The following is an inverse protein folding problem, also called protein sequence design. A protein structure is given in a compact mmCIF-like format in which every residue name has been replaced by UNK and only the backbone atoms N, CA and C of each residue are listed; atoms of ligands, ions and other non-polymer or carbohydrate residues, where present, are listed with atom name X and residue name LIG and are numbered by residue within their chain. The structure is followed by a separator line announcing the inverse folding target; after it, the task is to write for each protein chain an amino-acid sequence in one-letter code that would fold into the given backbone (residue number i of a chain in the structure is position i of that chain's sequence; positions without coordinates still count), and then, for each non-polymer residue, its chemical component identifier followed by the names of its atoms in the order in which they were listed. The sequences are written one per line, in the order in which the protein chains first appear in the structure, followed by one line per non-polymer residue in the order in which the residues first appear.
data_IF_110180920479
#
_entry.id   IF_110180920479
#
_cell.length_a   1.000
_cell.length_b   1.000
_cell.length_c   1.000
_cell.angle_alpha   90.00
_cell.angle_beta   90.00
_cell.angle_gamma   90.00
#
_symmetry.space_group_name_H-M   'P 1'
#
loop_
_entity.id
_entity.type
_entity.pdbx_description
1 polymer ?
#
# COMPACT_ATOMS: atom_id res chain seq x y z
N UNK A 1 7.47 -22.64 -28.63
CA UNK A 1 7.20 -21.19 -27.83
C UNK A 1 7.81 -20.10 -28.67
N UNK A 2 7.30 -18.81 -29.10
CA UNK A 2 7.78 -18.13 -30.06
C UNK A 2 8.80 -17.04 -29.19
N UNK A 3 9.24 -16.11 -29.84
CA UNK A 3 10.44 -14.97 -29.07
C UNK A 3 9.13 -14.19 -28.66
N UNK A 4 7.88 -13.69 -29.60
CA UNK A 4 6.65 -13.04 -28.68
C UNK A 4 5.99 -13.35 -27.30
N UNK A 5 6.07 -15.26 -27.22
CA UNK A 5 5.39 -16.06 -25.92
C UNK A 5 6.26 -15.61 -25.32
N UNK A 6 7.89 -15.62 -25.33
CA UNK A 6 8.42 -15.43 -24.46
C UNK A 6 8.86 -13.72 -23.81
N UNK A 7 8.56 -13.13 -24.41
CA UNK A 7 8.31 -11.40 -23.86
C UNK A 7 7.28 -11.24 -23.11
N UNK A 8 5.94 -11.79 -23.28
CA UNK A 8 4.67 -11.88 -22.79
C UNK A 8 4.83 -12.23 -21.35
N UNK A 9 5.62 -13.62 -21.31
CA UNK A 9 6.00 -13.86 -19.91
C UNK A 9 6.89 -13.52 -19.31
N UNK A 10 7.94 -12.67 -19.70
CA UNK A 10 8.62 -11.44 -18.94
C UNK A 10 8.07 -10.59 -18.25
N UNK A 11 7.20 -9.95 -19.31
CA UNK A 11 5.99 -8.80 -18.60
C UNK A 11 5.84 -9.25 -18.28
N UNK A 12 4.28 -10.72 -17.84
CA UNK A 12 3.61 -11.36 -17.02
C UNK A 12 4.64 -11.27 -15.12
N UNK A 13 5.85 -11.68 -15.33
CA UNK A 13 6.67 -11.97 -14.39
C UNK A 13 6.81 -10.55 -13.48
N UNK A 14 7.00 -9.54 -14.00
CA UNK A 14 7.91 -8.01 -14.08
C UNK A 14 6.32 -7.33 -13.09
N UNK A 15 5.06 -7.79 -13.77
CA UNK A 15 3.99 -7.55 -13.37
C UNK A 15 3.56 -8.20 -11.63
N UNK A 16 4.14 -9.33 -11.74
CA UNK A 16 3.55 -9.90 -10.61
C UNK A 16 4.80 -9.93 -9.32
N UNK A 17 6.34 -9.68 -9.64
CA UNK A 17 7.03 -8.65 -8.98
C UNK A 17 6.67 -7.46 -8.36
N UNK A 18 6.23 -6.91 -9.37
CA UNK A 18 5.28 -5.26 -8.95
C UNK A 18 4.34 -5.22 -7.86
N UNK A 19 3.11 -6.05 -8.05
CA UNK A 19 2.16 -6.60 -7.36
C UNK A 19 2.73 -6.83 -5.91
N UNK A 20 3.52 -7.47 -5.43
CA UNK A 20 4.17 -8.10 -4.40
C UNK A 20 5.05 -6.95 -3.71
N UNK A 21 5.54 -6.42 -4.50
CA UNK A 21 5.98 -5.43 -3.90
C UNK A 21 5.29 -4.24 -3.51
N UNK A 22 3.71 -3.70 -4.27
CA UNK A 22 2.74 -3.33 -3.81
C UNK A 22 1.84 -3.72 -2.45
N UNK A 23 1.81 -4.85 -2.59
CA UNK A 23 1.40 -5.96 -1.19
C UNK A 23 2.24 -5.49 -0.32
N UNK A 24 3.50 -5.46 0.09
CA UNK A 24 4.32 -5.28 1.25
C UNK A 24 3.66 -3.79 1.73
N UNK A 25 4.26 -2.04 0.58
CA UNK A 25 3.72 -1.27 0.76
C UNK A 25 2.02 -0.89 0.97
N UNK A 26 1.46 -1.92 0.93
CA UNK A 26 -0.07 -1.56 1.05
C UNK A 26 -0.35 -1.89 2.86
N UNK A 27 0.08 -3.39 3.26
CA UNK A 27 0.56 -4.10 4.49
C UNK A 27 1.31 -2.53 5.54
N UNK A 28 2.38 -2.20 5.24
CA UNK A 28 3.13 -0.55 5.70
C UNK A 28 2.14 0.19 6.18
N UNK A 29 1.38 0.73 5.44
CA UNK A 29 0.28 1.78 5.26
C UNK A 29 -1.05 1.32 6.77
N UNK A 30 -1.36 0.15 6.26
CA UNK A 30 -2.38 -0.48 6.83
C UNK A 30 -2.12 -0.34 8.30
N UNK A 31 -0.49 -0.81 8.81
CA UNK A 31 0.06 -0.91 10.05
C UNK A 31 -0.08 0.88 10.97
N UNK A 32 0.72 1.53 9.93
CA UNK A 32 0.45 2.44 10.20
C UNK A 32 -0.85 3.36 10.39
N UNK A 33 -1.83 3.14 9.88
CA UNK A 33 -3.30 3.76 10.01
C UNK A 33 -3.55 2.85 11.24
N UNK A 34 -3.35 1.91 11.80
CA UNK A 34 -3.60 1.04 12.90
C UNK A 34 -3.33 1.92 14.17
N UNK A 35 -2.01 2.50 14.22
CA UNK A 35 -1.30 2.84 14.97
C UNK A 35 -1.75 4.46 15.18
N UNK A 36 -2.08 4.83 13.93
CA UNK A 36 -3.01 6.21 14.21
C UNK A 36 -4.18 6.45 14.86
N UNK A 37 -5.56 5.20 14.55
CA UNK A 37 -6.39 4.80 15.25
C UNK A 37 -5.85 4.56 16.34
N UNK A 38 -5.48 4.10 16.95
CA UNK A 38 -4.82 3.30 17.92
C UNK A 38 -5.00 4.91 19.11
N UNK A 39 -3.45 5.37 18.45
CA UNK A 39 -3.17 6.97 18.84
C UNK A 39 -3.82 8.23 19.50
N UNK A 40 -4.88 8.14 18.44
CA UNK A 40 -6.25 9.19 18.24
C UNK A 40 -7.13 7.86 19.62
N UNK A 41 -7.76 6.67 19.45
CA UNK A 41 -8.49 6.24 20.63
C UNK A 41 -8.08 6.67 22.44
N UNK A 42 -6.74 6.57 22.21
CA UNK A 42 -6.23 6.51 23.95
C UNK A 42 -5.96 8.28 23.66
N UNK A 43 -5.80 8.95 23.13
CA UNK A 43 -5.32 10.67 23.48
C UNK A 43 -6.46 11.55 24.01
N UNK A 44 -7.58 11.21 24.45
CA UNK A 44 -8.55 11.61 24.87
C UNK A 44 -8.55 11.62 26.57
N UNK A 45 -7.97 10.04 26.59
CA UNK A 45 -7.66 9.66 28.15
C UNK A 45 -6.69 10.26 28.60
N UNK A 46 -5.36 10.20 28.04
CA UNK A 46 -4.36 10.84 28.46
C UNK A 46 -4.05 12.16 29.07
N UNK A 47 -3.82 11.84 30.46
CA UNK A 47 -3.88 13.41 30.70
C UNK A 47 -2.58 14.85 30.01
N UNK A 48 -1.27 13.95 30.11
CA UNK A 48 0.01 14.96 29.16
C UNK A 48 0.02 14.43 28.20
N UNK A 49 0.12 14.92 27.24
CA UNK A 49 1.12 14.56 26.00
C UNK A 49 2.15 15.13 25.41
N UNK A 50 3.12 14.08 25.05
CA UNK A 50 4.49 14.64 24.33
C UNK A 50 4.23 14.11 23.27
N UNK A 51 5.01 14.40 22.29
CA UNK A 51 5.80 14.27 20.74
C UNK A 51 6.98 14.26 20.74
N UNK A 52 7.76 13.39 20.23
CA UNK A 52 9.18 13.13 19.88
C UNK A 52 9.44 13.81 18.77
N UNK A 53 10.72 14.44 18.74
CA UNK A 53 11.22 15.16 17.61
C UNK A 53 13.02 14.78 17.72
N UNK A 54 13.27 13.92 17.07
CA UNK A 54 14.28 13.47 16.93
C UNK A 54 14.71 12.77 17.99
N UNK A 55 15.65 13.11 18.91
CA UNK A 55 16.39 12.70 20.09
C UNK A 55 15.07 12.73 21.26
N UNK A 56 14.80 14.17 21.58
CA UNK A 56 13.89 14.44 22.81
C UNK A 56 12.79 14.21 22.41
N UNK A 57 11.95 14.66 23.56
CA UNK A 57 10.36 14.86 24.00
C UNK A 57 10.22 15.88 24.29
N UNK A 58 9.04 16.33 23.92
CA UNK A 58 8.41 17.92 24.33
C UNK A 58 6.97 17.82 24.32
N UNK A 59 6.42 18.49 25.53
CA UNK A 59 5.37 18.69 25.90
C UNK A 59 4.36 18.87 24.85
N UNK A 60 3.42 18.34 24.15
CA UNK A 60 2.32 19.18 23.44
C UNK A 60 1.08 18.82 23.84
N UNK A 61 -0.19 20.05 23.46
CA UNK A 61 -1.31 19.56 23.99
C UNK A 61 -1.99 18.89 23.11
N UNK A 62 -3.19 18.30 23.34
CA UNK A 62 -3.91 17.60 22.93
C UNK A 62 -4.28 17.50 21.89
N UNK A 63 -5.18 19.21 21.51
CA UNK A 63 -5.86 19.47 20.37
C UNK A 63 -4.47 19.77 19.32
N UNK A 64 -3.38 20.06 19.73
CA UNK A 64 -2.24 19.99 18.22
C UNK A 64 -1.82 18.63 18.12
N UNK A 65 -1.92 17.85 19.09
CA UNK A 65 -1.74 16.01 18.80
C UNK A 65 -2.97 15.69 18.01
N UNK A 66 -3.76 15.81 17.99
CA UNK A 66 -5.25 15.41 17.71
C UNK A 66 -4.99 15.47 16.02
N UNK A 67 -4.94 16.97 15.39
CA UNK A 67 -5.01 17.59 14.46
C UNK A 67 -3.78 17.07 14.24
N UNK A 68 -2.75 16.77 14.04
CA UNK A 68 -1.52 16.10 13.77
C UNK A 68 -1.76 14.48 13.30
N UNK A 69 -2.75 13.60 14.06
CA UNK A 69 -2.88 12.80 13.71
C UNK A 69 -4.01 12.12 12.94
N UNK A 70 -5.28 13.64 12.70
CA UNK A 70 -6.45 13.47 11.77
C UNK A 70 -5.48 13.72 10.81
N UNK A 71 -4.81 14.97 10.58
CA UNK A 71 -4.40 15.09 9.18
C UNK A 71 -3.29 13.66 8.70
N UNK A 72 -2.97 13.15 9.10
CA UNK A 72 -2.09 11.88 9.34
C UNK A 72 -2.82 10.33 8.28
N UNK A 73 -4.03 10.40 9.40
CA UNK A 73 -5.46 9.73 9.17
C UNK A 73 -5.54 9.65 7.68
N UNK A 74 -5.68 11.01 7.22
CA UNK A 74 -6.71 11.46 6.33
C UNK A 74 -5.30 10.97 4.84
N UNK A 75 -4.26 11.15 5.31
CA UNK A 75 -3.45 11.04 4.21
C UNK A 75 -3.03 9.44 3.94
N UNK A 76 -2.93 8.50 5.08
CA UNK A 76 -2.85 7.35 5.25
C UNK A 76 -4.13 6.72 4.30
N UNK A 77 -5.38 7.26 4.80
CA UNK A 77 -6.25 6.77 4.03
C UNK A 77 -6.70 6.83 2.26
N UNK A 78 -5.73 8.52 1.94
CA UNK A 78 -5.67 8.39 0.16
C UNK A 78 -4.78 7.46 0.20
N UNK A 79 -3.57 7.17 0.46
CA UNK A 79 -2.44 6.11 0.25
C UNK A 79 -2.73 4.94 -0.05
N UNK A 80 -3.61 4.30 0.65
CA UNK A 80 -4.45 3.47 0.76
C UNK A 80 -5.29 3.13 -0.56
N UNK A 81 -6.09 3.50 -0.69
CA UNK A 81 -7.11 3.87 -1.69
C UNK A 81 -6.19 4.50 -2.61
N UNK A 82 -5.69 4.75 -2.72
CA UNK A 82 -4.62 4.78 -4.61
C UNK A 82 -3.59 3.39 -4.98
N UNK A 83 -3.15 2.83 -3.59
CA UNK A 83 -2.10 1.69 -3.69
C UNK A 83 -3.27 0.55 -3.99
N UNK A 84 -4.63 0.35 -3.49
CA UNK A 84 -5.36 -0.29 -3.91
C UNK A 84 -5.85 -0.08 -5.29
N UNK A 85 -6.34 0.98 -5.64
CA UNK A 85 -6.54 0.60 -6.97
C UNK A 85 -5.49 0.55 -8.15
N UNK A 86 -4.18 0.43 -8.14
CA UNK A 86 -2.93 0.24 -8.52
C UNK A 86 -2.86 -1.30 -8.65
N UNK A 87 -3.13 -1.69 -7.61
CA UNK A 87 -3.14 -2.99 -7.39
C UNK A 87 -4.55 -4.22 -8.30
N UNK A 88 -5.13 -3.35 -7.99
CA UNK A 88 -6.31 -3.96 -8.96
C UNK A 88 -6.02 -3.74 -10.03
N UNK A 89 -5.75 -2.31 -10.98
CA UNK A 89 -5.54 -2.41 -12.05
C UNK A 89 -4.31 -3.47 -12.82
N UNK A 90 -3.08 -3.44 -11.65
CA UNK A 90 -2.20 -4.50 -12.09
C UNK A 90 -2.42 -6.22 -12.23
N UNK A 91 -3.66 -6.29 -11.19
CA UNK A 91 -4.00 -8.18 -11.04
C UNK A 91 -4.85 -7.90 -12.58
N UNK A 92 -5.27 -6.92 -12.88
CA UNK A 92 -6.19 -6.56 -14.12
C UNK A 92 -5.78 -7.24 -14.72
N UNK A 93 -4.27 -6.53 -15.65
CA UNK A 93 -3.54 -6.44 -16.46
C UNK A 93 -2.86 -7.94 -16.60
N UNK A 94 -2.37 -8.61 -15.45
CA UNK A 94 -1.92 -9.82 -14.98
C UNK A 94 -2.32 -10.68 -15.69
N UNK A 95 -4.18 -10.73 -15.40
CA UNK A 95 -4.79 -11.94 -15.54
C UNK A 95 -5.28 -11.70 -17.32
N UNK A 96 -5.37 -10.47 -18.05
CA UNK A 96 -5.46 -10.34 -19.36
C UNK A 96 -4.20 -11.14 -20.33
N UNK A 97 -2.97 -11.15 -19.53
CA UNK A 97 -1.76 -11.30 -20.44
C UNK A 97 -1.35 -12.87 -20.12
N UNK A 98 -1.91 -13.32 -19.12
CA UNK A 98 -1.86 -14.79 -18.44
C UNK A 98 -3.09 -15.56 -19.70
N UNK A 99 -4.16 -15.12 -19.83
CA UNK A 99 -4.98 -15.28 -21.12
C UNK A 99 -4.33 -15.28 -22.31
N UNK A 100 -4.14 -14.55 -22.79
CA UNK A 100 -2.97 -14.20 -23.71
C UNK A 100 -1.88 -15.53 -24.11
N UNK A 101 -1.10 -15.51 -23.31
CA UNK A 101 -0.20 -16.03 -23.20
C UNK A 101 -0.37 -17.31 -23.29
N UNK A 102 -1.14 -18.09 -22.82
CA UNK A 102 -1.96 -19.40 -22.77
C UNK A 102 -2.57 -19.75 -23.75
N UNK A 103 -3.48 -18.60 -24.59
CA UNK A 103 -4.16 -19.03 -25.79
C UNK A 103 -2.83 -19.06 -26.91
N UNK A 104 -1.51 -18.82 -26.77
CA UNK A 104 -0.40 -18.46 -27.84
C UNK A 104 0.09 -20.09 -27.22
N UNK A 105 0.01 -20.49 -26.25
CA UNK A 105 1.23 -21.66 -26.14
C UNK A 105 0.00 -22.99 -26.56
N UNK A 106 -1.14 -23.16 -26.31
CA UNK A 106 -2.23 -24.05 -26.97
C UNK A 106 -2.50 -24.23 -28.30
N UNK A 107 -1.72 -22.70 -29.31
CA UNK A 107 -1.93 -22.81 -30.76
C UNK A 107 -0.71 -23.08 -30.84
N UNK A 108 0.62 -23.35 -30.08
CA UNK A 108 1.94 -23.83 -30.44
C UNK A 108 2.12 -25.45 -30.67
N UNK A 109 1.19 -25.78 -29.96
CA UNK A 109 1.05 -27.67 -30.00
C UNK A 109 0.22 -28.38 -31.33
#
# INVERSE_FOLDING_TARGET
MTPETQEKIRELQNIEATINSMIGQKQQFQSQSMEVENALSHLDSSDTVFRIIGNIMVSSSKEVIKKELEEKREVLALRLKSIEKQEDRHRSKATELQQQVLKEMKKSD
#
